data_IF_990418581353
#
_entry.id   IF_990418581353
#
_cell.length_a   1.000
_cell.length_b   1.000
_cell.length_c   1.000
_cell.angle_alpha   90.00
_cell.angle_beta   90.00
_cell.angle_gamma   90.00
#
_symmetry.space_group_name_H-M   'P 1'
#
loop_
_entity.id
_entity.type
_entity.pdbx_description
1 polymer ?
#
# COMPACT_ATOMS: atom_id res chain seq x y z
N UNK A 1 -5.35 2.90 18.74
CA UNK A 1 -4.61 2.55 17.95
C UNK A 1 -5.07 1.99 16.69
N UNK A 2 -4.96 0.83 16.27
CA UNK A 2 -5.19 -0.17 14.41
C UNK A 2 -6.49 0.72 13.98
N UNK A 3 -7.27 1.43 14.61
CA UNK A 3 -8.07 2.14 13.60
C UNK A 3 -8.01 3.56 13.57
N UNK A 4 -6.13 3.77 13.66
CA UNK A 4 -5.60 5.06 13.18
C UNK A 4 -5.76 5.39 11.80
N UNK A 5 -6.51 5.95 11.21
CA UNK A 5 -6.79 5.93 9.49
C UNK A 5 -5.50 6.43 9.07
N UNK A 6 -4.78 7.84 10.06
CA UNK A 6 -3.30 8.20 9.17
C UNK A 6 -2.10 7.18 9.45
N UNK A 7 -2.00 6.37 10.20
CA UNK A 7 -1.26 5.22 10.30
C UNK A 7 -1.23 4.53 8.91
N UNK A 8 -2.54 3.57 9.09
CA UNK A 8 -2.91 2.98 7.41
C UNK A 8 -2.42 3.84 6.30
N UNK A 9 -2.62 4.81 6.18
CA UNK A 9 -2.28 5.77 5.03
C UNK A 9 -1.17 6.44 4.89
N UNK A 10 0.22 6.49 6.12
CA UNK A 10 1.51 6.14 5.90
C UNK A 10 2.06 5.17 5.83
N UNK A 11 1.55 3.55 5.89
CA UNK A 11 1.90 2.58 6.01
C UNK A 11 1.80 2.34 4.61
N UNK A 12 0.46 2.78 3.91
CA UNK A 12 -0.20 2.81 2.54
C UNK A 12 1.02 3.36 1.24
N UNK A 13 1.83 4.78 1.88
CA UNK A 13 2.46 5.42 1.36
C UNK A 13 3.83 4.91 1.02
N UNK A 14 4.37 4.36 2.41
CA UNK A 14 5.34 3.69 2.09
C UNK A 14 5.63 2.76 1.47
N UNK A 15 4.92 1.86 1.22
CA UNK A 15 4.81 0.90 0.18
C UNK A 15 4.61 1.35 -1.20
N UNK A 16 3.84 2.38 -1.30
CA UNK A 16 4.02 3.18 -2.80
C UNK A 16 5.18 3.81 -2.99
N UNK A 17 5.76 3.77 -2.23
CA UNK A 17 7.29 4.65 -2.64
C UNK A 17 8.31 3.47 -3.08
N UNK A 18 8.23 2.45 -2.18
CA UNK A 18 8.92 1.31 -2.42
C UNK A 18 8.48 0.79 -4.04
N UNK A 19 7.61 0.34 -4.63
CA UNK A 19 6.68 0.23 -5.45
C UNK A 19 7.39 1.12 -6.78
N UNK A 20 7.07 2.90 -6.62
CA UNK A 20 7.34 3.15 -7.47
C UNK A 20 9.59 3.23 -7.68
N UNK A 21 9.79 3.15 -6.59
CA UNK A 21 11.15 2.97 -6.73
C UNK A 21 11.71 1.86 -7.44
N UNK A 22 11.17 0.88 -7.48
CA UNK A 22 11.60 -0.13 -8.17
C UNK A 22 10.76 -0.16 -9.35
N UNK A 23 9.87 0.51 -9.50
CA UNK A 23 9.27 0.37 -10.84
C UNK A 23 10.48 1.45 -12.35
N UNK A 24 11.10 2.73 -11.65
CA UNK A 24 11.68 3.26 -12.04
C UNK A 24 13.19 3.13 -12.50
N UNK A 25 13.39 2.08 -11.56
CA UNK A 25 15.01 1.32 -11.99
C UNK A 25 14.60 0.30 -13.26
N UNK A 26 15.83 0.14 -13.45
CA UNK A 26 15.89 -1.17 -14.41
C UNK A 26 15.58 -2.09 -13.66
N UNK A 27 14.40 -3.00 -13.35
CA UNK A 27 13.69 -4.03 -12.42
C UNK A 27 14.10 -5.30 -13.19
N UNK A 28 15.36 -6.03 -12.31
CA UNK A 28 15.62 -7.75 -13.00
C UNK A 28 14.14 -8.04 -12.72
N UNK A 29 14.20 -9.42 -13.51
CA UNK A 29 13.11 -10.05 -13.85
C UNK A 29 12.67 -10.64 -11.72
N UNK A 30 13.85 -11.03 -11.61
CA UNK A 30 13.50 -11.93 -10.23
C UNK A 30 12.88 -10.84 -8.84
N UNK A 31 12.50 -9.51 -9.51
CA UNK A 31 11.85 -8.55 -8.82
C UNK A 31 10.15 -8.09 -9.16
N UNK A 32 9.61 -9.09 -10.14
CA UNK A 32 8.28 -9.03 -10.13
C UNK A 32 7.96 -9.63 -9.18
N UNK A 33 8.09 -10.88 -8.60
CA UNK A 33 7.06 -11.47 -7.31
C UNK A 33 6.98 -10.11 -6.60
N UNK A 34 8.11 -9.35 -6.22
CA UNK A 34 8.39 -8.37 -4.97
C UNK A 34 7.17 -7.02 -5.65
N UNK A 35 7.49 -6.68 -6.69
CA UNK A 35 6.52 -5.45 -6.97
C UNK A 35 4.80 -6.25 -6.96
N UNK A 36 4.61 -7.57 -7.24
CA UNK A 36 3.07 -7.90 -7.13
C UNK A 36 2.63 -8.36 -5.82
N UNK A 37 4.29 -8.45 -5.04
CA UNK A 37 3.29 -8.62 -3.65
C UNK A 37 3.14 -6.56 -2.84
N UNK A 38 3.81 -5.89 -3.74
CA UNK A 38 3.64 -4.86 -2.87
C UNK A 38 2.34 -4.31 -3.34
N UNK A 39 1.89 -4.13 -5.02
CA UNK A 39 0.60 -4.40 -5.22
C UNK A 39 -0.64 -4.79 -4.83
N UNK A 40 -0.54 -5.80 -4.43
CA UNK A 40 -1.97 -6.25 -3.41
C UNK A 40 -1.50 -5.72 -2.24
N UNK A 41 -0.52 -5.92 -1.47
CA UNK A 41 -0.50 -4.93 -0.57
C UNK A 41 -1.38 -3.34 -0.44
N UNK A 42 -1.02 -2.83 -1.18
CA UNK A 42 -1.26 -1.62 -1.30
C UNK A 42 -2.99 -1.73 -1.79
N UNK A 43 -3.02 -2.71 -2.58
CA UNK A 43 -4.88 -2.65 -2.70
C UNK A 43 -5.53 -3.01 -1.58
N UNK A 44 -4.91 -4.26 -0.51
CA UNK A 44 -5.16 -4.56 0.62
C UNK A 44 -5.62 -3.05 1.75
N UNK A 45 -4.36 -2.54 1.56
CA UNK A 45 -4.81 -1.30 2.86
C UNK A 45 -5.87 -0.20 2.13
N UNK A 46 -5.56 -0.10 0.81
CA UNK A 46 -6.59 1.19 0.20
C UNK A 46 -7.98 0.05 0.73
N UNK A 47 -8.65 -0.87 0.62
CA UNK A 47 -9.52 -1.63 1.11
C UNK A 47 -9.80 -1.36 2.64
N UNK A 48 -8.87 -1.62 3.25
CA UNK A 48 -8.58 -1.41 4.57
C UNK A 48 -9.23 0.19 5.10
N UNK A 49 -8.11 1.10 4.43
CA UNK A 49 -8.66 2.46 4.96
C UNK A 49 -10.17 2.81 4.51
N UNK A 50 -10.52 2.67 3.29
CA UNK A 50 -11.77 2.81 2.49
C UNK A 50 -12.54 2.30 4.09
N UNK A 51 -12.73 1.07 4.94
CA UNK A 51 -13.42 0.36 5.45
C UNK A 51 -13.50 1.49 6.88
N UNK A 52 -12.57 1.93 7.03
CA UNK A 52 -12.30 2.36 8.60
C UNK A 52 -12.93 4.04 7.68
N UNK A 53 -12.50 4.50 7.01
CA UNK A 53 -12.99 5.92 6.41
C UNK A 53 -14.57 5.82 6.23
N UNK A 54 -15.17 4.39 5.73
CA UNK A 54 -16.77 4.73 5.85
C UNK A 54 -17.43 4.42 7.66
N UNK A 55 -16.77 3.39 8.22
CA UNK A 55 -17.27 3.48 9.48
C UNK A 55 -17.46 4.71 10.21
N UNK A 56 -16.37 5.57 9.90
CA UNK A 56 -15.87 7.07 10.58
C UNK A 56 -17.14 7.84 10.13
N UNK A 57 -17.57 8.06 8.72
CA UNK A 57 -18.63 8.75 8.67
C UNK A 57 -20.34 8.35 8.48
N UNK A 58 -20.52 7.26 9.56
CA UNK A 58 -21.67 6.99 9.81
C UNK A 58 -22.47 7.18 11.22
#
# INVERSE_FOLDING_TARGET
MPDDIAYWKQERGKLQQQLKELETEAVPKASLPLIRYLKTRIADLDRHIASLETRRNV
#
